data_IF_091545707760
#
_entry.id   IF_091545707760
#
_cell.length_a   1.000
_cell.length_b   1.000
_cell.length_c   1.000
_cell.angle_alpha   90.00
_cell.angle_beta   90.00
_cell.angle_gamma   90.00
#
_symmetry.space_group_name_H-M   'P 1'
#
loop_
_entity.id
_entity.type
_entity.pdbx_description
1 polymer ?
#
# COMPACT_ATOMS: atom_id res chain seq x y z
N UNK A 1 12.94 19.71 -9.42
CA UNK A 1 14.36 19.80 -8.83
C UNK A 1 14.43 18.34 -8.44
N UNK A 2 15.83 17.56 -8.61
CA UNK A 2 15.68 16.24 -8.50
C UNK A 2 16.65 15.93 -6.85
N UNK A 3 16.03 14.78 -6.10
CA UNK A 3 16.76 14.49 -5.08
C UNK A 3 17.93 14.56 -5.20
N UNK A 4 18.49 15.26 -4.06
CA UNK A 4 20.41 15.40 -3.88
C UNK A 4 20.66 14.04 -3.16
N UNK A 5 21.69 13.57 -2.82
CA UNK A 5 22.67 12.85 -2.33
C UNK A 5 22.03 13.07 -0.95
N UNK A 6 22.16 14.14 -0.09
CA UNK A 6 22.25 13.96 0.83
C UNK A 6 20.65 14.05 1.98
N UNK A 7 19.71 14.52 0.79
CA UNK A 7 18.59 14.43 1.01
C UNK A 7 18.11 12.84 0.73
N UNK A 8 18.36 12.16 0.05
CA UNK A 8 18.38 10.59 0.02
C UNK A 8 18.82 9.95 1.38
N UNK A 9 20.06 10.27 1.56
CA UNK A 9 20.64 9.63 2.72
C UNK A 9 20.03 9.91 4.07
N UNK A 10 19.23 11.36 4.29
CA UNK A 10 18.14 12.15 5.24
C UNK A 10 16.57 10.83 5.53
N UNK A 11 16.54 10.62 3.78
CA UNK A 11 15.06 9.96 3.66
C UNK A 11 15.22 8.29 4.01
N UNK A 12 16.38 7.76 3.94
CA UNK A 12 16.56 6.36 4.38
C UNK A 12 16.91 6.29 5.73
N UNK A 13 17.66 7.13 6.46
CA UNK A 13 17.62 7.12 8.02
C UNK A 13 16.09 7.57 8.58
N UNK A 14 15.47 8.87 8.19
CA UNK A 14 13.88 8.62 8.82
C UNK A 14 12.85 6.98 8.41
N UNK A 15 13.21 6.40 6.88
CA UNK A 15 12.46 5.40 6.41
C UNK A 15 13.07 4.01 7.79
N UNK A 16 14.52 4.23 8.23
CA UNK A 16 14.94 3.09 8.77
C UNK A 16 14.17 3.26 10.23
N UNK A 17 14.22 4.65 10.60
CA UNK A 17 13.47 5.05 11.67
C UNK A 17 12.18 4.45 12.14
N UNK A 18 11.09 4.55 11.22
CA UNK A 18 10.12 4.24 11.05
C UNK A 18 9.88 2.82 11.38
N UNK A 19 10.64 2.32 10.19
CA UNK A 19 10.77 0.39 10.20
C UNK A 19 10.70 -0.24 11.39
N UNK A 20 12.33 0.43 11.94
CA UNK A 20 12.25 0.08 13.66
C UNK A 20 11.27 0.04 14.47
N UNK A 21 10.56 1.43 14.86
CA UNK A 21 9.78 1.87 15.60
C UNK A 21 8.55 0.81 15.44
N UNK A 22 8.07 0.44 14.05
CA UNK A 22 7.07 -0.52 14.06
C UNK A 22 7.28 -2.01 14.36
N UNK A 23 8.65 -2.86 13.96
CA UNK A 23 9.27 -3.71 14.32
C UNK A 23 9.17 -4.05 15.90
N UNK A 24 9.07 -2.88 16.64
CA UNK A 24 9.32 -3.07 18.61
C UNK A 24 7.85 -3.77 18.38
N UNK A 25 7.04 -3.55 17.95
CA UNK A 25 5.65 -4.15 18.24
C UNK A 25 5.33 -4.98 17.06
N UNK A 26 5.21 -5.44 16.08
CA UNK A 26 4.55 -6.20 14.68
C UNK A 26 6.54 -7.19 14.69
N UNK A 27 6.34 -8.03 15.51
CA UNK A 27 7.73 -8.92 15.29
C UNK A 27 7.83 -9.71 14.27
N UNK A 28 8.94 -9.98 13.46
CA UNK A 28 9.36 -10.75 12.68
C UNK A 28 8.21 -10.13 10.81
N UNK A 29 8.03 -9.15 10.73
CA UNK A 29 7.16 -8.77 9.97
C UNK A 29 8.12 -7.35 9.24
N UNK A 30 9.35 -7.29 9.39
CA UNK A 30 10.32 -6.33 8.36
C UNK A 30 9.28 -6.37 6.93
N UNK A 31 9.11 -7.08 6.19
CA UNK A 31 9.37 -7.27 4.70
C UNK A 31 8.04 -6.37 3.99
N UNK A 32 6.78 -6.89 5.22
CA UNK A 32 5.43 -6.17 5.26
C UNK A 32 5.59 -5.08 5.73
N UNK A 33 6.02 -4.81 6.72
CA UNK A 33 6.40 -2.95 7.17
C UNK A 33 6.95 -2.07 6.41
N UNK A 34 7.91 -2.61 5.63
CA UNK A 34 8.27 -1.67 4.70
C UNK A 34 7.63 -1.48 3.34
N UNK A 35 7.11 -2.57 2.80
CA UNK A 35 6.01 -2.53 2.22
C UNK A 35 5.02 -1.28 2.51
N UNK A 36 4.26 -1.35 3.67
CA UNK A 36 3.87 -0.30 4.26
C UNK A 36 4.29 1.14 4.29
N UNK A 37 4.92 1.57 4.60
CA UNK A 37 5.63 2.23 4.51
C UNK A 37 6.18 2.59 3.28
N UNK A 38 6.31 1.96 2.37
CA UNK A 38 7.02 2.32 0.84
C UNK A 38 5.72 2.34 0.24
N UNK A 39 4.11 1.81 0.60
CA UNK A 39 2.69 2.36 -0.16
C UNK A 39 2.49 3.87 1.08
N UNK A 40 2.74 3.92 1.96
CA UNK A 40 2.53 5.11 3.04
C UNK A 40 3.11 6.93 2.48
N UNK A 41 4.33 6.42 1.89
CA UNK A 41 5.38 7.60 1.29
C UNK A 41 5.29 7.36 -0.29
N UNK A 42 4.49 6.20 -1.19
CA UNK A 42 4.07 6.90 -2.33
C UNK A 42 2.63 7.30 -2.23
N UNK A 43 1.86 7.69 -1.59
CA UNK A 43 0.72 8.29 -0.94
C UNK A 43 -0.04 6.66 -1.93
N UNK A 44 -0.23 6.10 -1.38
CA UNK A 44 -1.22 4.83 -1.89
C UNK A 44 -1.50 4.03 -0.42
N UNK A 45 -2.46 3.01 -1.02
CA UNK A 45 -3.24 2.30 0.14
C UNK A 45 -2.89 0.57 -0.54
N UNK A 46 -2.44 -0.03 0.63
CA UNK A 46 -2.25 -1.33 1.01
C UNK A 46 -3.07 -2.70 1.09
N UNK A 47 -3.31 -3.42 0.43
CA UNK A 47 -4.35 -4.87 0.19
C UNK A 47 -3.44 -5.60 0.87
N UNK A 48 -3.97 -6.10 2.04
CA UNK A 48 -3.64 -7.53 3.26
C UNK A 48 -4.44 -8.60 2.57
N UNK A 49 -3.52 -9.70 2.07
CA UNK A 49 -4.46 -11.19 1.81
C UNK A 49 -4.22 -12.12 3.01
N UNK A 50 -5.10 -12.05 3.92
CA UNK A 50 -4.49 -13.18 5.19
C UNK A 50 -5.40 -13.57 5.98
N UNK A 51 -5.28 -14.68 6.74
CA UNK A 51 -6.13 -15.54 7.48
C UNK A 51 -6.45 -14.24 8.95
N UNK A 52 -7.18 -14.47 9.29
CA UNK A 52 -7.45 -14.14 10.72
C UNK A 52 -6.46 -13.80 11.63
N UNK A 53 -6.12 -13.12 12.61
CA UNK A 53 -5.12 -13.62 13.85
C UNK A 53 -3.84 -13.00 13.29
N UNK A 54 -3.38 -12.67 12.26
CA UNK A 54 -1.95 -12.21 11.98
C UNK A 54 -1.34 -11.25 12.41
N UNK A 55 -2.15 -10.16 12.94
CA UNK A 55 -1.53 -8.84 13.71
C UNK A 55 -1.87 -7.66 12.42
N UNK A 56 -2.53 -7.86 12.19
CA UNK A 56 -3.30 -6.90 10.41
C UNK A 56 -3.42 -4.93 11.76
N UNK A 57 -4.53 -5.51 12.78
CA UNK A 57 -4.46 -4.54 13.32
C UNK A 57 -3.21 -4.12 14.25
N UNK A 58 -2.76 -4.79 14.36
CA UNK A 58 -1.22 -4.35 15.67
C UNK A 58 -0.37 -3.46 14.89
N UNK A 59 -0.52 -3.92 12.99
CA UNK A 59 0.30 -3.03 12.03
C UNK A 59 -0.29 -1.85 11.59
N UNK A 60 -1.03 -1.66 11.80
CA UNK A 60 -1.96 -0.26 11.06
C UNK A 60 -1.85 0.63 12.67
N UNK A 61 -2.32 0.30 13.49
CA UNK A 61 -2.25 0.89 14.77
C UNK A 61 -0.85 1.32 15.09
N UNK A 62 0.44 0.74 14.74
CA UNK A 62 1.36 1.36 14.88
C UNK A 62 2.20 1.90 13.69
N UNK A 63 1.89 1.84 12.43
CA UNK A 63 2.15 2.72 11.84
C UNK A 63 1.24 4.17 11.97
N UNK A 64 0.40 3.77 12.72
CA UNK A 64 -0.27 5.24 12.85
C UNK A 64 0.40 6.19 14.17
N UNK A 65 0.93 5.20 15.18
CA UNK A 65 0.97 5.92 15.93
C UNK A 65 2.37 6.59 15.73
N UNK A 66 3.39 5.60 14.30
CA UNK A 66 5.13 6.10 14.07
C UNK A 66 5.26 6.82 13.61
N UNK A 67 4.02 7.62 13.09
CA UNK A 67 3.68 9.21 12.24
C UNK A 67 2.75 9.86 13.23
N UNK A 68 2.75 10.25 14.48
CA UNK A 68 1.88 10.86 15.61
C UNK A 68 0.61 11.01 14.43
N UNK A 69 -0.08 10.27 13.54
CA UNK A 69 -1.24 10.30 13.48
C UNK A 69 -2.40 9.67 13.54
N UNK A 70 -3.23 9.31 13.58
CA UNK A 70 -4.86 8.93 14.33
C UNK A 70 -5.27 7.81 12.82
N UNK A 71 -5.72 6.84 14.23
CA UNK A 71 -6.36 5.35 13.33
C UNK A 71 -7.41 4.90 13.57
N UNK A 72 -8.14 4.66 12.53
CA UNK A 72 -9.78 4.21 13.22
C UNK A 72 -9.78 2.59 12.30
N UNK A 73 -9.89 1.90 12.96
CA UNK A 73 -10.55 0.34 12.61
C UNK A 73 -11.87 0.18 12.07
N UNK A 74 -12.37 -0.19 10.60
CA UNK A 74 -13.77 -0.24 10.49
C UNK A 74 -13.79 -2.39 9.80
N UNK A 75 -14.42 -2.71 10.58
CA UNK A 75 -15.29 -4.22 10.30
C UNK A 75 -16.26 -4.06 9.37
N UNK A 76 -15.74 -4.74 8.40
CA UNK A 76 -17.13 -4.75 7.22
C UNK A 76 -17.78 -5.48 7.59
N UNK A 77 -18.96 -5.66 7.56
CA UNK A 77 -20.15 -6.46 7.33
C UNK A 77 -21.17 -6.18 6.57
N UNK A 78 -21.80 -7.68 6.34
CA UNK A 78 -22.82 -7.55 5.26
C UNK A 78 -24.22 -6.14 5.48
N UNK A 79 -24.19 -6.13 6.45
CA UNK A 79 -25.25 -5.09 6.73
C UNK A 79 -24.37 -3.42 6.97
N UNK A 80 -23.01 -3.87 6.88
CA UNK A 80 -22.89 -2.49 6.59
C UNK A 80 -22.69 -1.39 5.80
N UNK A 81 -23.02 0.26 6.09
CA UNK A 81 -23.81 1.65 5.26
C UNK A 81 -22.60 2.07 4.65
N UNK A 82 -22.80 2.65 3.12
CA UNK A 82 -21.69 3.56 3.17
C UNK A 82 -21.60 4.59 4.01
N UNK A 83 -23.16 5.39 4.69
CA UNK A 83 -22.84 6.57 6.10
C UNK A 83 -22.14 6.26 7.16
N UNK A 84 -21.78 4.77 7.62
CA UNK A 84 -21.57 4.48 8.81
C UNK A 84 -19.68 4.44 8.36
N UNK A 85 -19.02 4.51 7.19
CA UNK A 85 -17.96 4.71 6.94
C UNK A 85 -17.34 6.09 6.63
N UNK A 86 -18.09 6.96 5.99
CA UNK A 86 -18.26 8.24 5.31
C UNK A 86 -18.90 9.38 6.51
N UNK A 87 -19.89 8.90 7.34
CA UNK A 87 -20.33 9.62 7.96
C UNK A 87 -21.99 9.91 7.63
N UNK A 88 -22.47 11.06 8.30
CA UNK A 88 -23.89 11.74 7.94
C UNK A 88 -24.33 12.58 8.50
N UNK A 89 -25.00 13.32 7.66
CA UNK A 89 -25.83 14.82 7.95
C UNK A 89 -27.06 13.85 9.29
N UNK A 90 -26.86 14.97 10.48
CA UNK A 90 -27.97 14.99 11.42
C UNK A 90 -29.04 16.16 11.23
N UNK A 91 -29.89 15.96 11.55
CA UNK A 91 -30.76 17.49 11.32
C UNK A 91 -30.85 18.00 12.66
N UNK A 92 -30.25 19.11 13.89
CA UNK A 92 -29.74 19.27 14.85
C UNK A 92 -31.25 19.87 15.16
N UNK A 93 -32.26 19.94 15.80
CA UNK A 93 -33.34 20.12 16.24
C UNK A 93 -33.07 21.50 16.71
N UNK A 94 -32.25 21.69 17.53
CA UNK A 94 -31.89 22.79 18.61
C UNK A 94 -31.50 24.31 17.92
N UNK A 95 -30.83 24.20 16.63
CA UNK A 95 -30.05 25.21 16.15
C UNK A 95 -30.77 25.01 14.50
N UNK A 96 -31.76 24.28 14.24
CA UNK A 96 -32.63 24.04 13.12
C UNK A 96 -31.61 23.71 11.90
N UNK A 97 -30.73 22.74 11.83
CA UNK A 97 -29.66 23.17 10.80
C UNK A 97 -28.78 21.06 10.88
N UNK A 98 -28.58 21.08 9.68
CA UNK A 98 -28.12 19.27 9.54
C UNK A 98 -26.41 19.86 10.10
N UNK A 99 -26.20 18.65 10.81
CA UNK A 99 -24.81 18.90 11.46
C UNK A 99 -24.00 17.35 10.37
N UNK A 100 -22.74 17.58 10.11
CA UNK A 100 -22.24 16.49 9.67
C UNK A 100 -21.47 16.10 10.64
N UNK A 101 -21.81 13.96 11.16
CA UNK A 101 -21.19 13.47 11.39
C UNK A 101 -20.20 12.89 10.95
N UNK A 102 -19.01 12.98 11.09
CA UNK A 102 -18.18 12.60 10.44
C UNK A 102 -17.95 10.76 10.86
N UNK A 103 -17.91 10.10 9.67
CA UNK A 103 -17.82 8.49 10.19
C UNK A 103 -15.53 8.30 10.02
N UNK A 104 -15.46 6.74 10.57
CA UNK A 104 -14.19 6.36 10.77
C UNK A 104 -13.42 6.88 9.36
N UNK A 105 -13.73 6.91 8.37
CA UNK A 105 -12.83 7.58 7.66
C UNK A 105 -12.24 8.28 7.41
N UNK A 106 -12.44 9.52 8.65
CA UNK A 106 -11.93 10.31 8.55
C UNK A 106 -10.43 10.29 9.96
N UNK A 107 -9.16 9.64 9.11
CA UNK A 107 -8.40 9.59 10.12
C UNK A 107 -6.83 9.25 8.70
N UNK A 108 -6.21 9.14 9.36
CA UNK A 108 -4.94 9.43 8.36
C UNK A 108 -3.61 8.04 8.14
N UNK A 109 -4.61 6.99 9.00
CA UNK A 109 -4.46 5.51 8.72
C UNK A 109 -5.86 4.80 8.93
N UNK A 110 -6.54 4.61 7.89
CA UNK A 110 -7.68 3.86 7.73
C UNK A 110 -7.32 2.05 7.76
N UNK A 111 -7.62 1.01 9.13
CA UNK A 111 -7.75 -0.60 8.72
C UNK A 111 -9.29 -0.72 8.52
N UNK A 112 -9.48 -0.83 7.54
CA UNK A 112 -10.63 -1.70 6.80
C UNK A 112 -10.57 -3.02 6.09
N UNK A 113 -11.21 -3.68 7.58
CA UNK A 113 -11.20 -5.05 7.95
C UNK A 113 -12.28 -6.22 7.42
N UNK A 114 -11.59 -7.26 6.62
CA UNK A 114 -12.58 -7.75 5.79
C UNK A 114 -13.46 -7.14 4.80
N UNK A 115 -12.77 -6.08 3.39
CA UNK A 115 -13.30 -5.44 2.70
C UNK A 115 -14.48 -5.86 2.09
N UNK A 116 -14.06 -7.57 1.64
CA UNK A 116 -14.72 -8.37 0.63
C UNK A 116 -15.96 -8.88 0.99
N UNK A 117 -16.79 -8.75 2.72
CA UNK A 117 -17.73 -8.96 3.51
C UNK A 117 -18.48 -8.13 3.42
N UNK A 118 -18.38 -6.74 3.25
CA UNK A 118 -19.56 -5.53 2.67
C UNK A 118 -20.36 -5.63 1.66
N UNK A 119 -21.65 -5.02 0.95
CA UNK A 119 -22.08 -4.78 0.12
C UNK A 119 -21.22 -4.47 -1.29
N UNK A 120 -21.39 -4.40 -2.37
CA UNK A 120 -20.38 -3.48 -3.77
C UNK A 120 -20.91 -2.15 -3.33
N UNK A 121 -21.63 -1.63 -2.64
CA UNK A 121 -22.02 -0.30 -2.92
C UNK A 121 -21.32 -0.06 -1.71
N UNK A 122 -21.36 -0.21 -0.51
CA UNK A 122 -20.48 0.00 0.84
C UNK A 122 -18.63 -0.35 0.57
N UNK A 123 -18.31 -1.30 -0.54
CA UNK A 123 -16.67 -1.50 -0.45
C UNK A 123 -16.57 0.22 -1.66
N UNK A 124 -17.46 0.16 -2.51
CA UNK A 124 -17.73 1.51 -3.84
C UNK A 124 -17.77 3.08 -2.82
N UNK A 125 -17.98 3.11 -1.81
CA UNK A 125 -17.88 4.09 -0.94
C UNK A 125 -16.32 4.86 -0.42
N UNK A 126 -16.00 3.73 0.21
CA UNK A 126 -14.53 3.46 0.90
C UNK A 126 -13.32 3.91 -0.44
N UNK A 127 -13.32 2.81 -1.99
CA UNK A 127 -12.59 3.05 -3.09
C UNK A 127 -12.75 4.54 -3.13
N UNK A 128 -13.84 5.22 -3.73
CA UNK A 128 -14.27 6.38 -4.05
C UNK A 128 -13.53 7.42 -2.80
N UNK A 129 -13.23 7.41 -1.56
CA UNK A 129 -12.32 8.52 -0.97
C UNK A 129 -11.19 8.01 -1.23
N UNK A 130 -10.81 6.26 -1.00
CA UNK A 130 -9.37 6.70 -1.36
C UNK A 130 -8.57 6.89 -2.59
N UNK A 131 -9.81 7.22 -3.38
CA UNK A 131 -9.46 7.95 -4.78
C UNK A 131 -9.37 9.67 -4.83
N UNK A 132 -10.21 9.35 -4.30
CA UNK A 132 -10.44 11.24 -4.34
C UNK A 132 -10.03 12.06 -2.76
N UNK A 133 -9.80 11.30 -1.77
CA UNK A 133 -9.07 11.87 -0.46
C UNK A 133 -10.17 12.48 -0.24
N UNK A 134 -11.57 12.58 -0.27
CA UNK A 134 -12.60 13.52 0.53
C UNK A 134 -13.72 13.01 0.37
N UNK A 135 -14.92 13.06 1.17
CA UNK A 135 -16.32 13.05 1.20
C UNK A 135 -17.19 14.48 0.79
N UNK A 136 -17.90 13.84 0.03
CA UNK A 136 -19.06 14.87 -0.18
C UNK A 136 -19.90 14.81 0.00
N UNK A 137 -21.12 15.27 1.21
CA UNK A 137 -22.25 15.27 2.16
C UNK A 137 -22.84 16.36 1.88
N UNK A 138 -24.06 16.74 0.99
CA UNK A 138 -25.31 17.57 1.33
C UNK A 138 -24.64 18.64 0.20
N UNK A 139 -23.48 18.83 -0.45
CA UNK A 139 -23.25 19.24 -1.22
C UNK A 139 -21.62 20.22 -0.34
N UNK A 140 -21.42 20.08 0.43
CA UNK A 140 -20.48 19.94 1.14
C UNK A 140 -19.03 19.17 1.33
N UNK A 141 -17.87 19.87 0.36
CA UNK A 141 -16.79 18.58 0.36
C UNK A 141 -16.20 18.56 2.06
N UNK A 142 -15.70 17.39 2.71
CA UNK A 142 -14.36 17.40 3.56
C UNK A 142 -13.66 16.70 3.19
N UNK A 143 -12.63 17.14 3.24
CA UNK A 143 -10.97 16.13 3.58
C UNK A 143 -11.01 15.79 4.33
N UNK A 144 -10.53 14.31 3.86
CA UNK A 144 -9.70 13.23 5.11
C UNK A 144 -8.24 13.84 5.51
N UNK A 145 -7.93 13.08 6.68
CA UNK A 145 -6.51 13.18 6.91
C UNK A 145 -5.44 13.56 6.16
N UNK A 146 -4.51 14.04 6.16
CA UNK A 146 -2.76 14.11 5.67
C UNK A 146 -1.61 14.14 6.34
N UNK A 147 -1.14 12.55 6.00
CA UNK A 147 -1.19 11.75 5.33
C UNK A 147 -2.00 11.01 5.37
N UNK A 148 -2.80 10.12 4.25
CA UNK A 148 -4.15 9.50 4.28
C UNK A 148 -3.81 8.22 3.77
N UNK A 149 -3.90 6.67 4.60
CA UNK A 149 -3.96 5.49 4.08
C UNK A 149 -5.05 4.47 4.29
N UNK A 150 -5.68 3.61 3.43
CA UNK A 150 -6.16 2.27 4.03
C UNK A 150 -4.88 1.61 3.86
N UNK A 151 -5.50 0.46 4.88
CA UNK A 151 -4.54 -0.86 4.62
C UNK A 151 -6.05 -1.77 4.97
N UNK A 152 -6.47 -1.92 3.63
CA UNK A 152 -7.62 -3.17 3.42
C UNK A 152 -7.09 -4.75 3.86
N UNK A 153 -7.84 -5.77 4.10
CA UNK A 153 -7.87 -6.72 4.05
C UNK A 153 -9.07 -7.28 3.82
N UNK A 154 -8.64 -8.39 3.01
CA UNK A 154 -9.15 -10.38 2.65
C UNK A 154 -8.85 -10.86 3.57
N UNK A 155 -9.93 -12.00 3.30
CA UNK A 155 -9.63 -13.38 3.74
C UNK A 155 -10.00 -14.11 2.72
N UNK A 156 -8.67 -14.91 1.99
CA UNK A 156 -8.83 -15.49 1.10
C UNK A 156 -9.74 -17.17 1.07
N UNK A 157 -9.91 -17.45 2.47
CA UNK A 157 -10.74 -18.75 2.46
C UNK A 157 -12.46 -18.66 2.61
N UNK A 158 -13.02 -17.27 2.91
CA UNK A 158 -13.90 -17.03 3.60
C UNK A 158 -14.43 -16.51 2.09
N UNK A 159 -14.97 -17.62 1.33
CA UNK A 159 -15.93 -17.95 0.39
C UNK A 159 -17.80 -17.61 0.41
N UNK A 160 -18.20 -18.14 1.54
CA UNK A 160 -19.28 -17.82 1.57
C UNK A 160 -20.23 -16.47 1.96
N UNK A 161 -20.66 -15.95 1.33
CA UNK A 161 -21.56 -14.80 1.95
C UNK A 161 -20.36 -13.69 1.72
N UNK A 162 -19.44 -13.61 0.73
CA UNK A 162 -18.34 -12.63 0.34
C UNK A 162 -18.77 -12.23 -0.69
N UNK A 163 -18.56 -10.48 -1.30
CA UNK A 163 -18.62 -10.48 -2.52
C UNK A 163 -17.05 -10.03 -3.16
N UNK A 164 -16.03 -10.48 -3.91
CA UNK A 164 -15.00 -10.25 -4.09
C UNK A 164 -14.93 -8.87 -4.76
N UNK A 165 -13.69 -8.18 -4.92
CA UNK A 165 -13.62 -7.05 -5.35
C UNK A 165 -13.09 -6.99 -6.53
N UNK A 166 -14.28 -6.25 -7.75
CA UNK A 166 -13.62 -6.34 -9.17
C UNK A 166 -12.32 -5.85 -9.34
N UNK A 167 -11.77 -6.21 -10.40
CA UNK A 167 -10.72 -6.09 -11.34
C UNK A 167 -9.79 -4.27 -11.06
N UNK A 168 -11.03 -3.70 -11.51
CA UNK A 168 -10.62 -1.75 -11.41
C UNK A 168 -10.84 -1.44 -10.41
N UNK A 169 -11.75 -2.41 -8.91
CA UNK A 169 -11.71 -1.97 -7.92
C UNK A 169 -10.07 -2.04 -6.66
N UNK A 170 -9.59 -3.44 -7.27
CA UNK A 170 -8.25 -3.63 -6.90
C UNK A 170 -7.14 -2.73 -7.48
N UNK A 171 -7.16 -2.23 -8.69
CA UNK A 171 -6.25 -1.39 -9.21
C UNK A 171 -5.87 0.01 -8.22
N UNK A 172 -6.72 0.44 -7.41
CA UNK A 172 -6.87 1.52 -6.63
C UNK A 172 -5.97 1.00 -5.31
N UNK A 173 -5.21 0.07 -5.30
CA UNK A 173 -4.57 -0.42 -3.82
C UNK A 173 -2.92 -0.02 -4.78
N UNK A 174 -2.14 0.31 -3.88
CA UNK A 174 -0.76 0.74 -4.93
C UNK A 174 -0.31 -0.46 -4.72
N UNK A 175 -0.28 -1.77 -3.44
CA UNK A 175 0.22 -2.95 -3.28
C UNK A 175 -0.61 -3.50 -2.59
N UNK A 176 -0.51 -5.12 -3.13
CA UNK A 176 -0.94 -6.25 -2.52
C UNK A 176 0.20 -6.78 -1.59
N UNK A 177 0.06 -7.38 -0.33
CA UNK A 177 1.20 -8.29 0.06
C UNK A 177 0.27 -9.01 1.38
N UNK A 178 0.93 -9.84 2.11
CA UNK A 178 0.55 -10.95 3.10
C UNK A 178 1.23 -10.50 4.11
N UNK A 179 0.80 -10.64 5.39
CA UNK A 179 1.58 -10.78 6.93
C UNK A 179 2.08 -11.88 7.01
N UNK A 180 1.11 -13.29 6.99
CA UNK A 180 1.67 -14.69 7.08
C UNK A 180 1.86 -14.63 8.36
N UNK A 181 2.34 -16.07 8.98
CA UNK A 181 2.19 -16.31 10.05
C UNK A 181 3.86 -16.24 10.44
N UNK A 182 3.90 -15.68 11.89
CA UNK A 182 5.47 -15.40 12.25
C UNK A 182 6.60 -16.27 12.28
N UNK A 183 7.66 -16.05 11.91
CA UNK A 183 8.07 -17.40 12.39
C UNK A 183 8.64 -17.80 13.52
N UNK A 184 9.15 -19.00 13.86
CA UNK A 184 9.46 -19.66 15.18
C UNK A 184 9.93 -18.89 16.32
N UNK A 185 11.02 -17.91 15.97
CA UNK A 185 11.37 -17.19 17.35
C UNK A 185 10.75 -16.15 17.16
N UNK A 186 10.06 -15.46 16.26
CA UNK A 186 9.20 -14.37 16.75
C UNK A 186 7.93 -14.85 17.35
N UNK A 187 7.63 -15.99 17.09
CA UNK A 187 6.30 -16.85 18.01
C UNK A 187 6.65 -17.02 19.24
N UNK A 188 8.11 -17.61 19.45
CA UNK A 188 8.53 -18.12 21.02
C UNK A 188 8.46 -16.24 21.63
N UNK A 189 8.84 -15.34 21.04
CA UNK A 189 8.74 -13.53 21.78
C UNK A 189 7.70 -13.00 21.81
N UNK A 190 6.49 -13.92 20.87
CA UNK A 190 5.36 -12.97 21.22
C UNK A 190 4.61 -13.88 22.59
N UNK A 191 4.60 -15.44 22.33
CA UNK A 191 4.32 -16.34 23.67
C UNK A 191 4.79 -16.16 25.00
N UNK A 192 6.40 -15.43 25.31
CA UNK A 192 7.22 -14.85 26.19
C UNK A 192 6.89 -13.57 26.89
N UNK A 193 6.12 -12.94 25.51
CA UNK A 193 5.29 -11.40 25.91
C UNK A 193 3.89 -11.42 26.38
N UNK A 194 3.19 -12.36 25.99
CA UNK A 194 1.92 -13.06 26.76
C UNK A 194 1.47 -12.68 28.22
N UNK A 195 2.32 -13.00 28.53
CA UNK A 195 2.05 -12.37 30.23
C UNK A 195 1.83 -10.56 30.28
N UNK A 196 2.33 -9.47 29.21
CA UNK A 196 2.41 -7.75 29.73
C UNK A 196 0.96 -8.07 28.89
N UNK A 197 0.06 -6.87 28.76
CA UNK A 197 -1.32 -7.13 28.04
C UNK A 197 -0.56 -6.20 26.67
N UNK A 198 -1.05 -7.22 25.69
CA UNK A 198 -0.26 -7.06 24.30
C UNK A 198 -1.19 -5.78 23.78
N UNK A 199 -1.84 -4.95 24.60
CA UNK A 199 -2.35 -3.24 24.31
C UNK A 199 -1.33 -2.63 24.59
N UNK A 200 -0.31 -2.92 25.90
CA UNK A 200 0.44 -1.86 26.84
C UNK A 200 1.70 -1.17 25.51
N UNK A 201 1.78 -1.90 24.58
CA UNK A 201 3.06 -1.87 23.76
C UNK A 201 2.80 -0.53 22.86
N UNK A 202 3.20 0.38 23.15
CA UNK A 202 2.91 1.80 22.11
C UNK A 202 4.14 2.01 21.54
N UNK A 203 3.72 2.13 20.08
CA UNK A 203 5.00 2.99 19.25
C UNK A 203 5.15 4.53 19.56
N UNK A 204 6.42 4.54 20.14
CA UNK A 204 6.69 6.09 20.32
C UNK A 204 6.76 6.91 19.10
N UNK A 205 5.84 8.03 18.71
CA UNK A 205 6.04 8.99 17.82
C UNK A 205 7.52 9.26 16.81
N UNK A 206 7.61 8.76 15.80
CA UNK A 206 9.30 8.81 15.24
C UNK A 206 9.21 10.14 13.86
N UNK A 207 8.01 10.53 13.61
CA UNK A 207 8.27 11.69 12.49
C UNK A 207 6.60 12.41 12.74
N UNK A 208 6.65 13.28 12.69
CA UNK A 208 5.33 14.04 12.44
C UNK A 208 4.60 13.76 10.80
N UNK A 209 3.34 14.17 11.18
CA UNK A 209 2.43 13.75 9.83
C UNK A 209 3.50 15.00 8.72
N UNK A 210 2.97 15.92 8.90
CA UNK A 210 3.78 16.78 8.21
C UNK A 210 5.27 16.28 7.20
N UNK A 211 5.88 15.73 8.65
CA UNK A 211 7.47 15.27 8.02
C UNK A 211 7.36 14.25 6.72
N UNK A 212 5.86 13.09 6.98
CA UNK A 212 5.55 12.08 6.18
C UNK A 212 5.42 12.61 4.90
N UNK A 213 4.56 13.53 4.60
CA UNK A 213 3.53 14.50 3.65
C UNK A 213 5.35 15.29 2.99
N UNK A 214 6.21 15.57 3.53
CA UNK A 214 7.20 16.22 3.03
C UNK A 214 8.33 15.07 2.58
N UNK A 215 8.34 14.05 3.16
CA UNK A 215 9.07 12.62 2.42
C UNK A 215 8.34 12.16 1.59
N UNK A 216 7.09 12.06 1.15
CA UNK A 216 6.43 11.34 -0.13
C UNK A 216 6.98 12.39 -0.85
N UNK A 217 6.63 13.56 -0.67
CA UNK A 217 7.12 15.30 -2.30
C UNK A 217 8.69 14.91 -2.74
N UNK A 218 9.56 14.60 -1.50
CA UNK A 218 10.84 14.09 -1.87
C UNK A 218 10.89 13.00 -2.58
N UNK A 219 10.48 12.00 -2.26
CA UNK A 219 10.42 10.31 -3.23
C UNK A 219 10.21 9.98 -4.52
N UNK A 220 9.03 11.73 -5.01
CA UNK A 220 8.52 12.17 -6.17
C UNK A 220 9.44 12.81 -7.00
N UNK A 221 10.54 12.96 -6.03
CA UNK A 221 11.79 14.01 -6.83
C UNK A 221 13.12 12.58 -7.93
N UNK A 222 12.60 11.65 -7.14
CA UNK A 222 13.46 10.61 -7.34
C UNK A 222 13.75 10.55 -8.83
N UNK A 223 15.07 10.37 -9.37
CA UNK A 223 15.12 10.49 -10.98
C UNK A 223 15.24 8.89 -11.65
N UNK A 224 14.13 9.21 -12.58
CA UNK A 224 14.17 7.72 -13.02
C UNK A 224 14.44 7.72 -15.07
N UNK A 225 15.82 7.14 -14.85
CA UNK A 225 16.83 7.13 -16.49
C UNK A 225 15.16 6.42 -17.18
N UNK A 226 15.54 6.91 -18.36
CA UNK A 226 14.86 6.49 -19.81
C UNK A 226 14.58 4.87 -19.81
N UNK A 227 15.93 4.16 -19.95
CA UNK A 227 16.15 2.69 -19.61
C UNK A 227 15.05 1.96 -18.93
N UNK A 228 15.58 2.71 -17.26
CA UNK A 228 13.88 2.08 -16.68
C UNK A 228 12.66 2.17 -17.39
N UNK A 229 12.40 3.14 -17.44
CA UNK A 229 10.75 3.57 -17.92
C UNK A 229 11.01 2.09 -19.07
N UNK A 230 11.53 1.94 -20.03
CA UNK A 230 11.80 1.45 -20.71
C UNK A 230 11.67 0.20 -20.47
N UNK A 231 12.14 -0.68 -19.28
CA UNK A 231 11.94 -1.44 -18.70
C UNK A 231 10.72 -1.97 -17.69
N UNK A 232 10.21 -0.80 -17.75
CA UNK A 232 9.09 -1.03 -16.42
C UNK A 232 7.95 -1.11 -17.67
N UNK A 233 7.87 -0.56 -19.16
CA UNK A 233 7.22 -0.56 -20.23
C UNK A 233 7.03 -1.89 -21.22
N UNK A 234 8.05 -2.46 -21.02
CA UNK A 234 8.48 -4.16 -21.48
C UNK A 234 7.83 -5.34 -20.55
N UNK A 235 7.94 -4.48 -19.18
CA UNK A 235 7.76 -5.37 -18.31
C UNK A 235 5.85 -5.66 -18.17
N UNK A 236 5.20 -4.92 -18.12
CA UNK A 236 3.87 -4.66 -18.52
C UNK A 236 3.32 -4.79 -19.30
N UNK A 237 4.00 -4.68 -20.90
CA UNK A 237 3.37 -5.16 -22.12
C UNK A 237 3.86 -7.10 -22.47
N UNK A 238 4.77 -7.16 -21.79
CA UNK A 238 4.81 -8.99 -21.65
C UNK A 238 3.86 -9.41 -20.38
N UNK A 239 3.25 -8.86 -19.44
CA UNK A 239 2.32 -9.03 -18.85
C UNK A 239 0.77 -9.34 -19.66
N UNK A 240 0.39 -8.45 -20.81
CA UNK A 240 -0.59 -8.59 -21.99
C UNK A 240 -0.36 -9.17 -22.61
N UNK A 241 0.51 -10.05 -23.46
CA UNK A 241 1.06 -10.87 -24.25
C UNK A 241 0.93 -12.07 -23.61
N UNK A 242 1.21 -12.25 -21.82
CA UNK A 242 1.33 -13.48 -21.50
C UNK A 242 0.19 -14.86 -21.91
N UNK A 243 0.49 -16.11 -22.41
CA UNK A 243 -0.72 -16.92 -22.62
C UNK A 243 -1.63 -17.10 -21.68
N UNK A 244 -1.06 -16.92 -19.95
CA UNK A 244 -1.83 -17.50 -19.29
C UNK A 244 -2.90 -15.97 -18.81
N UNK A 245 -2.58 -15.29 -19.23
CA UNK A 245 -3.51 -14.17 -19.03
C UNK A 245 -4.05 -13.23 -19.72
N UNK A 246 -5.60 -13.67 -19.19
CA UNK A 246 -6.83 -12.40 -20.04
C UNK A 246 -6.94 -11.25 -19.73
N UNK A 247 -6.22 -10.53 -19.13
CA UNK A 247 -6.12 -9.08 -18.72
C UNK A 247 -4.84 -8.93 -17.66
N UNK A 248 -4.06 -8.38 -18.56
CA UNK A 248 -3.28 -7.30 -18.14
C UNK A 248 -2.71 -6.17 -17.62
N UNK A 249 -1.44 -5.38 -16.77
CA UNK A 249 -1.56 -4.76 -16.40
C UNK A 249 -1.87 -3.56 -16.85
N UNK A 250 -2.60 -2.48 -16.20
CA UNK A 250 -3.17 -1.19 -16.73
C UNK A 250 -2.01 -0.18 -16.84
N UNK A 251 -2.48 0.87 -17.88
CA UNK A 251 -0.76 2.37 -17.53
C UNK A 251 -1.09 2.58 -15.67
N UNK A 252 -1.92 2.51 -14.98
CA UNK A 252 -1.94 3.18 -13.69
C UNK A 252 -1.54 1.98 -12.91
N UNK A 253 -0.97 0.59 -12.79
CA UNK A 253 -0.18 -0.38 -12.48
C UNK A 253 1.62 0.33 -12.83
N UNK A 254 1.57 0.02 -13.99
CA UNK A 254 2.87 0.94 -14.77
C UNK A 254 3.56 2.18 -13.57
N UNK A 255 2.62 3.20 -13.70
CA UNK A 255 2.36 4.41 -12.63
C UNK A 255 2.91 4.14 -11.45
N UNK A 256 2.01 3.41 -10.89
CA UNK A 256 2.41 2.62 -9.10
C UNK A 256 3.38 1.87 -9.24
N UNK A 257 4.34 0.86 -9.86
CA UNK A 257 5.32 0.69 -9.69
C UNK A 257 6.64 1.55 -9.98
N UNK A 258 6.35 2.22 -11.00
CA UNK A 258 8.04 3.85 -11.01
C UNK A 258 7.55 4.64 -9.78
N UNK A 259 5.81 4.94 -9.29
CA UNK A 259 6.23 5.75 -7.94
C UNK A 259 6.55 4.50 -7.06
N UNK A 260 6.37 3.23 -6.54
CA UNK A 260 6.95 3.28 -5.48
C UNK A 260 8.71 2.78 -5.74
N UNK A 261 8.83 2.20 -7.02
CA UNK A 261 10.36 2.43 -7.26
C UNK A 261 10.97 3.51 -6.59
N UNK A 262 10.58 4.52 -7.29
CA UNK A 262 11.26 5.45 -6.52
C UNK A 262 11.34 5.76 -4.70
N UNK A 263 10.01 5.73 -4.45
CA UNK A 263 10.15 5.64 -2.46
C UNK A 263 11.34 4.82 -1.85
N UNK A 264 11.19 3.49 -2.84
CA UNK A 264 12.16 1.88 -2.36
C UNK A 264 13.67 2.34 -3.15
N UNK A 265 13.77 3.69 -3.42
CA UNK A 265 14.79 3.78 -4.14
C UNK A 265 15.75 4.64 -2.97
N UNK A 266 14.89 5.64 -2.75
CA UNK A 266 14.83 6.64 -1.84
C UNK A 266 14.84 6.48 -0.58
N UNK A 267 14.42 4.90 -0.05
CA UNK A 267 14.56 4.57 0.85
C UNK A 267 15.67 3.71 1.41
N UNK A 268 16.33 3.27 0.46
CA UNK A 268 18.37 2.97 0.20
C UNK A 268 18.68 4.12 -0.05
N UNK A 269 18.76 4.93 0.31
CA UNK A 269 19.90 6.62 0.26
C UNK A 269 20.62 6.46 -1.52
N UNK A 270 19.42 6.27 -2.30
CA UNK A 270 19.60 6.37 -3.69
C UNK A 270 18.43 7.10 -4.08
N UNK A 271 18.96 8.84 -4.68
CA UNK A 271 18.57 9.85 -5.48
C UNK A 271 18.02 9.09 -6.96
N UNK A 272 18.29 7.99 -7.35
CA UNK A 272 17.73 7.51 -8.74
C UNK A 272 17.32 5.91 -8.24
N UNK A 273 16.67 5.64 -9.65
CA UNK A 273 15.98 3.83 -9.79
C UNK A 273 16.80 3.30 -10.14
N UNK A 274 16.94 1.72 -9.75
CA UNK A 274 17.91 0.59 -10.42
C UNK A 274 16.95 -0.47 -10.66
N UNK A 275 17.29 -1.38 -11.23
CA UNK A 275 16.39 -2.27 -12.08
C UNK A 275 16.10 -3.06 -10.99
N UNK A 276 16.90 -3.56 -9.57
CA UNK A 276 16.89 -4.17 -8.79
C UNK A 276 15.27 -3.51 -7.81
N UNK A 277 15.11 -2.09 -7.88
CA UNK A 277 14.10 -1.66 -6.98
C UNK A 277 12.78 -1.80 -7.90
N UNK A 278 13.16 -2.30 -9.09
CA UNK A 278 11.22 -2.24 -9.98
C UNK A 278 10.92 -4.34 -9.95
N UNK A 279 12.30 -4.55 -10.12
CA UNK A 279 12.32 -6.36 -9.26
C UNK A 279 11.70 -7.14 -8.32
N UNK A 280 11.97 -5.91 -6.88
CA UNK A 280 11.62 -6.04 -5.81
C UNK A 280 10.00 -5.71 -5.64
N UNK A 281 9.63 -5.41 -6.38
CA UNK A 281 8.48 -4.42 -6.30
C UNK A 281 7.43 -4.64 -7.44
N UNK A 282 7.54 -5.43 -8.30
CA UNK A 282 7.06 -5.85 -9.31
C UNK A 282 6.11 -7.35 -8.65
N UNK A 283 5.80 -7.85 -7.85
CA UNK A 283 4.86 -8.60 -7.61
C UNK A 283 3.95 -7.85 -6.48
N UNK A 284 4.32 -7.68 -5.76
CA UNK A 284 3.12 -6.76 -4.59
C UNK A 284 2.44 -5.70 -5.37
N UNK A 285 3.07 -5.20 -6.60
CA UNK A 285 2.30 -4.31 -7.01
C UNK A 285 1.46 -4.84 -8.45
N UNK A 286 2.04 -5.59 -9.61
CA UNK A 286 1.45 -5.89 -10.49
C UNK A 286 0.66 -7.18 -10.23
N UNK A 287 1.34 -8.36 -9.24
CA UNK A 287 0.40 -9.92 -9.59
C UNK A 287 -0.96 -9.36 -8.87
N UNK A 288 -1.60 -8.46 -8.41
CA UNK A 288 -3.21 -8.18 -8.04
C UNK A 288 -3.78 -7.70 -8.97
N UNK A 289 -3.05 -7.01 -9.74
CA UNK A 289 -3.73 -6.15 -11.21
C UNK A 289 -3.85 -7.18 -12.26
N UNK A 290 -3.13 -8.57 -12.65
CA UNK A 290 -3.11 -9.72 -13.69
C UNK A 290 -5.04 -10.64 -13.18
N UNK A 291 -5.73 -10.62 -14.39
CA UNK A 291 -6.57 -11.56 -14.25
C UNK A 291 -6.47 -12.97 -15.55
N UNK A 292 -5.92 -13.63 -14.43
CA UNK A 292 -5.16 -14.89 -15.60
C UNK A 292 -6.77 -15.91 -16.28
N UNK A 293 -6.60 -16.59 -17.38
CA UNK A 293 -7.18 -17.33 -18.37
C UNK A 293 -7.58 -18.30 -16.84
N UNK A 294 -9.18 -18.48 -17.00
CA UNK A 294 -10.01 -19.89 -15.90
C UNK A 294 -9.04 -21.25 -16.06
N UNK A 295 -8.70 -21.63 -17.81
CA UNK A 295 -7.82 -22.91 -17.55
C UNK A 295 -6.61 -22.89 -16.86
N UNK A 296 -6.06 -22.09 -16.68
CA UNK A 296 -4.85 -21.66 -16.27
C UNK A 296 -4.67 -21.12 -14.78
N UNK A 297 -6.19 -20.93 -14.39
CA UNK A 297 -6.24 -21.15 -12.70
C UNK A 297 -6.45 -22.02 -12.38
N UNK A 298 -7.32 -23.22 -12.97
CA UNK A 298 -7.67 -24.66 -12.71
C UNK A 298 -6.42 -25.34 -12.82
N UNK A 299 -5.38 -25.19 -13.70
CA UNK A 299 -3.55 -25.84 -13.79
C UNK A 299 -3.19 -25.16 -12.73
N UNK A 300 -3.90 -24.47 -11.40
CA UNK A 300 -2.95 -24.03 -10.36
C UNK A 300 -1.70 -22.90 -10.64
N UNK A 301 -2.08 -22.11 -12.01
CA UNK A 301 -0.86 -20.96 -12.01
C UNK A 301 -1.50 -19.98 -11.16
N UNK A 302 -0.15 -19.36 -11.06
CA UNK A 302 -0.73 -17.56 -10.01
C UNK A 302 -0.22 -16.72 -10.43
N UNK A 303 -1.12 -15.47 -10.20
CA UNK A 303 -0.54 -14.32 -11.05
C UNK A 303 1.11 -13.83 -10.24
N UNK A 304 1.56 -14.39 -9.10
CA UNK A 304 2.81 -14.00 -8.46
C UNK A 304 3.63 -15.02 -9.28
N UNK A 305 3.73 -16.38 -9.91
CA UNK A 305 4.51 -17.13 -10.82
C UNK A 305 4.43 -16.75 -11.96
N UNK A 306 3.43 -16.09 -12.95
CA UNK A 306 3.16 -15.16 -14.45
C UNK A 306 4.23 -13.95 -13.91
N UNK A 307 4.00 -13.06 -13.00
CA UNK A 307 5.00 -12.33 -12.22
C UNK A 307 6.43 -12.54 -12.40
N UNK A 308 6.78 -13.37 -11.84
CA UNK A 308 8.37 -14.37 -11.53
C UNK A 308 8.58 -14.71 -12.72
N UNK A 309 7.87 -15.24 -13.76
CA UNK A 309 8.41 -15.58 -15.20
C UNK A 309 8.84 -14.49 -16.19
N UNK A 310 7.98 -13.64 -16.15
CA UNK A 310 8.01 -12.35 -17.14
C UNK A 310 9.38 -12.05 -16.25
N UNK A 311 9.89 -11.26 -14.97
CA UNK A 311 10.69 -10.88 -14.69
C UNK A 311 12.33 -11.56 -15.07
N UNK A 312 12.07 -13.14 -15.06
CA UNK A 312 13.33 -13.89 -15.53
C UNK A 312 13.50 -13.87 -17.36
N UNK A 313 12.32 -13.52 -18.07
CA UNK A 313 12.28 -13.51 -19.29
C UNK A 313 12.92 -12.03 -20.02
N UNK A 314 12.44 -11.28 -19.03
CA UNK A 314 12.41 -9.67 -19.52
C UNK A 314 13.80 -9.13 -19.44
N UNK A 315 14.90 -8.91 -19.67
CA UNK A 315 15.80 -8.63 -19.64
C UNK A 315 16.02 -7.06 -18.85
N UNK A 316 16.87 -7.04 -17.74
CA UNK A 316 17.21 -5.57 -17.31
C UNK A 316 17.87 -4.85 -18.06
N UNK A 317 18.02 -3.24 -17.96
CA UNK A 317 19.20 -2.63 -18.83
C UNK A 317 20.45 -2.79 -18.41
N UNK A 318 21.29 -2.87 -19.40
CA UNK A 318 22.50 -2.96 -19.02
C UNK A 318 23.14 -1.50 -18.61
N UNK A 319 23.92 -1.89 -17.41
CA UNK A 319 24.84 -0.46 -17.13
C UNK A 319 24.88 -0.05 -18.29
N UNK A 320 24.91 1.23 -18.53
CA UNK A 320 25.80 1.98 -19.39
C UNK A 320 27.41 1.92 -19.37
N UNK A 321 28.50 1.62 -19.82
CA UNK A 321 29.42 2.28 -19.83
C UNK A 321 29.32 3.58 -20.41
N UNK A 322 29.84 4.18 -19.11
CA UNK A 322 30.11 5.41 -19.07
C UNK A 322 31.31 5.93 -20.46
N UNK A 323 31.27 5.63 -21.13
CA UNK A 323 32.61 6.42 -22.34
C UNK A 323 32.17 7.57 -21.81
N UNK A 324 33.68 7.88 -20.92
CA UNK A 324 33.56 9.61 -21.47
C UNK A 324 33.49 10.33 -22.79
N UNK A 325 32.31 10.80 -23.63
CA UNK A 325 32.59 12.00 -24.37
C UNK A 325 34.23 12.71 -24.79
N UNK A 326 34.47 12.21 -25.78
CA UNK A 326 35.92 12.91 -25.85
C UNK A 326 35.92 14.19 -26.75
N UNK A 327 34.97 14.68 -26.89
CA UNK A 327 34.57 16.14 -27.53
C UNK A 327 34.05 17.25 -26.23
N UNK A 328 34.58 17.47 -25.44
CA UNK A 328 35.02 18.43 -24.60
C UNK A 328 36.26 18.63 -24.05
N UNK A 329 37.02 18.61 -24.94
CA UNK A 329 38.92 19.53 -24.30
C UNK A 329 38.56 20.81 -24.91
#
# INVERSE_FOLDING_TARGET
MTLTPEQATQFADAFERLVRGVEQVVLGKNHVIRLAFTALLSEGHLLLEDVPGTGKTSLARAIAQSVRGTSNRVQFTPDLLPGDITGVSIYDQRHGTFEFHRGPIFANIVLADEINRASPKTQSALLEVMEEGQVTTDGVTHQVGTPFMVIATQNPIEQAGTYRLPEAQLDRFIMKSSIGYPDHASMIRILDGAGHRAHDVTVAPVLSAETVVELAALARTVFVDASITDYVSRLVDATRTAPEVRLGVSVRGALALIRTAKTLAAANGRYYVIPDDVKVLAEPVLAHRLLLDPESEFDGVTPSQVIAQILVETAPPSERQHSPDPSHV
#
